data_IF_898293673554
#
_entry.id   IF_898293673554
#
_cell.length_a   1.000
_cell.length_b   1.000
_cell.length_c   1.000
_cell.angle_alpha   90.00
_cell.angle_beta   90.00
_cell.angle_gamma   90.00
#
_symmetry.space_group_name_H-M   'P 1'
#
loop_
_entity.id
_entity.type
_entity.pdbx_description
1 polymer ?
#
# COMPACT_ATOMS: atom_id res chain seq x y z
N UNK A 1 9.07 32.87 -0.30
CA UNK A 1 8.92 31.45 -0.82
C UNK A 1 10.35 31.36 -1.23
N UNK A 2 11.24 29.92 0.19
CA UNK A 2 12.15 30.24 0.13
C UNK A 2 13.04 29.32 -0.71
N UNK A 3 14.25 29.40 -1.58
CA UNK A 3 14.85 29.17 -2.47
C UNK A 3 15.02 27.24 -2.32
N UNK A 4 15.16 26.91 -1.55
CA UNK A 4 14.90 25.84 -0.74
C UNK A 4 13.72 24.64 -1.32
N UNK A 5 12.81 25.10 -1.89
CA UNK A 5 11.81 24.69 -2.51
C UNK A 5 11.87 24.05 -3.77
N UNK A 6 13.04 24.82 -4.58
CA UNK A 6 13.41 24.48 -6.19
C UNK A 6 14.27 22.88 -6.85
N UNK A 7 15.07 23.01 -5.12
CA UNK A 7 16.30 22.01 -5.43
C UNK A 7 15.69 20.88 -3.91
N UNK A 8 14.44 19.93 -4.05
CA UNK A 8 14.25 19.46 -3.11
C UNK A 8 15.54 18.09 -3.14
N UNK A 9 15.50 17.51 -1.54
CA UNK A 9 16.49 16.32 -1.81
C UNK A 9 16.59 14.86 -2.66
N UNK A 10 15.60 15.24 -2.89
CA UNK A 10 14.44 13.83 -3.85
C UNK A 10 15.26 14.28 -5.32
N UNK A 11 15.32 15.40 -5.89
CA UNK A 11 15.60 15.72 -7.11
C UNK A 11 17.38 15.90 -7.29
N UNK A 12 18.01 16.25 -6.21
CA UNK A 12 19.37 16.07 -6.02
C UNK A 12 19.78 14.71 -5.97
N UNK A 13 19.23 13.29 -5.15
CA UNK A 13 19.76 12.27 -5.54
C UNK A 13 19.00 12.01 -6.77
N UNK A 14 17.98 11.96 -7.18
CA UNK A 14 18.32 11.58 -8.39
C UNK A 14 18.77 12.15 -9.54
N UNK A 15 19.87 13.20 -9.46
CA UNK A 15 20.61 13.64 -10.82
C UNK A 15 21.69 12.44 -10.35
N UNK A 16 22.27 12.53 -8.51
CA UNK A 16 23.43 11.72 -8.40
C UNK A 16 23.20 10.07 -8.93
N UNK A 17 21.67 9.79 -8.93
CA UNK A 17 21.80 7.81 -9.09
C UNK A 17 21.99 8.21 -10.88
N UNK A 18 21.47 9.48 -11.47
CA UNK A 18 21.26 9.12 -12.88
C UNK A 18 20.34 9.25 -13.39
N UNK A 19 18.82 9.33 -12.59
CA UNK A 19 17.97 9.02 -12.90
C UNK A 19 16.93 10.62 -13.29
N UNK A 20 17.39 11.66 -13.62
CA UNK A 20 16.80 13.13 -14.37
C UNK A 20 16.91 12.62 -15.53
N UNK A 21 16.07 13.35 -16.02
CA UNK A 21 16.07 13.44 -17.72
C UNK A 21 17.39 14.13 -18.15
N UNK A 22 17.31 13.96 -19.50
CA UNK A 22 18.66 15.28 -19.87
C UNK A 22 18.20 16.22 -20.32
N UNK A 23 17.14 17.07 -20.05
CA UNK A 23 16.92 18.60 -19.80
C UNK A 23 16.91 19.06 -18.63
N UNK A 24 15.84 18.05 -17.99
CA UNK A 24 16.26 18.48 -16.31
C UNK A 24 17.95 18.32 -15.81
N UNK A 25 19.03 17.79 -16.27
CA UNK A 25 20.11 17.55 -16.11
C UNK A 25 20.46 18.90 -16.75
N UNK A 26 20.62 19.34 -17.84
CA UNK A 26 21.33 20.27 -18.40
C UNK A 26 21.05 21.02 -17.52
N UNK A 27 19.83 21.59 -17.20
CA UNK A 27 19.37 22.71 -16.66
C UNK A 27 19.93 22.56 -14.92
N UNK A 28 20.21 21.77 -14.53
CA UNK A 28 20.54 21.56 -13.26
C UNK A 28 22.25 21.93 -13.27
N UNK A 29 22.47 21.29 -14.22
CA UNK A 29 24.47 21.60 -14.71
C UNK A 29 24.32 23.37 -14.53
N UNK A 30 24.16 24.09 -15.30
CA UNK A 30 23.78 25.07 -15.66
C UNK A 30 23.80 26.01 -14.48
N UNK A 31 22.61 25.37 -13.88
CA UNK A 31 22.51 26.37 -12.10
C UNK A 31 23.73 26.02 -11.17
N UNK A 32 24.19 24.75 -10.73
CA UNK A 32 25.55 24.08 -10.45
C UNK A 32 26.61 25.22 -10.56
N UNK A 33 27.03 25.57 -11.84
CA UNK A 33 27.90 26.43 -12.30
C UNK A 33 28.16 27.83 -11.63
N UNK A 34 26.41 28.21 -10.98
CA UNK A 34 26.47 29.71 -10.67
C UNK A 34 26.29 29.83 -9.36
N UNK A 35 25.72 28.40 -8.41
CA UNK A 35 25.31 28.30 -7.09
C UNK A 35 26.47 27.79 -6.36
N UNK A 36 27.24 27.93 -5.60
CA UNK A 36 28.18 27.88 -4.86
C UNK A 36 27.86 26.84 -3.96
N UNK A 37 27.10 27.43 -3.39
CA UNK A 37 26.10 26.44 -1.69
C UNK A 37 25.47 25.13 -2.34
N UNK A 38 24.83 25.49 -3.40
CA UNK A 38 23.92 24.19 -4.15
C UNK A 38 25.17 23.08 -4.55
N UNK A 39 26.36 23.37 -5.29
CA UNK A 39 27.18 22.75 -5.77
C UNK A 39 28.07 21.93 -4.14
N UNK A 40 28.08 22.68 -3.13
CA UNK A 40 28.82 22.33 -1.94
C UNK A 40 27.78 20.81 -1.77
N UNK A 41 26.31 20.99 -1.95
CA UNK A 41 25.36 20.20 -1.01
C UNK A 41 25.64 18.98 -2.33
N UNK A 42 25.80 19.01 -3.35
CA UNK A 42 26.47 17.87 -4.19
C UNK A 42 27.11 17.29 -3.99
N UNK A 43 28.22 18.22 -3.96
CA UNK A 43 29.16 17.31 -3.47
C UNK A 43 29.89 16.28 -2.23
N UNK A 44 28.55 17.63 -1.41
CA UNK A 44 28.56 16.31 -0.02
C UNK A 44 27.55 15.20 -0.45
N UNK A 45 26.76 14.99 -1.08
CA UNK A 45 26.20 13.74 -1.17
C UNK A 45 26.40 12.80 -2.30
N UNK A 46 27.39 12.88 -3.07
CA UNK A 46 27.90 12.38 -3.49
C UNK A 46 29.30 11.71 -2.66
N UNK A 47 29.99 12.67 -1.96
CA UNK A 47 30.93 11.72 -0.95
C UNK A 47 30.27 10.75 -0.19
N UNK A 48 28.93 10.90 0.28
CA UNK A 48 28.33 10.01 1.35
C UNK A 48 27.85 8.86 0.21
N UNK A 49 27.97 8.85 -0.88
CA UNK A 49 27.30 8.11 -2.08
C UNK A 49 28.79 6.98 -2.30
N UNK A 50 29.73 7.37 -2.17
CA UNK A 50 30.61 6.90 -2.49
C UNK A 50 31.38 6.36 -1.56
N UNK A 51 31.49 6.91 0.15
CA UNK A 51 31.82 5.70 1.29
C UNK A 51 30.45 5.03 1.39
N UNK A 52 29.76 5.04 0.96
CA UNK A 52 28.59 3.84 0.97
C UNK A 52 29.12 2.47 0.14
N UNK A 53 29.23 3.18 -1.10
CA UNK A 53 29.42 2.29 -1.75
C UNK A 53 30.57 1.37 -1.58
N UNK A 54 31.76 2.16 -1.20
CA UNK A 54 33.08 1.27 -0.60
C UNK A 54 32.69 0.32 0.42
N UNK A 55 32.16 0.94 1.59
CA UNK A 55 31.47 0.04 2.51
C UNK A 55 31.32 -0.94 2.14
N UNK A 56 29.72 -1.37 1.31
CA UNK A 56 29.02 -2.28 0.77
C UNK A 56 29.73 -3.14 -0.51
N UNK A 57 30.87 -2.72 -0.68
CA UNK A 57 31.74 -3.18 -1.93
C UNK A 57 31.44 -4.71 -1.43
N UNK A 58 31.97 -5.60 -0.15
CA UNK A 58 31.93 -6.70 0.21
C UNK A 58 30.97 -7.05 1.42
N UNK A 59 29.96 -7.29 0.68
CA UNK A 59 28.89 -7.25 1.94
C UNK A 59 29.19 -8.78 2.64
N UNK A 60 29.36 -9.04 4.33
CA UNK A 60 29.19 -10.27 4.82
C UNK A 60 28.24 -11.13 3.98
N UNK A 61 28.85 -12.55 3.88
CA UNK A 61 28.08 -13.30 3.75
C UNK A 61 26.74 -13.58 4.78
N UNK A 62 25.84 -13.67 4.12
CA UNK A 62 24.71 -14.39 4.92
C UNK A 62 24.92 -15.46 5.94
N UNK A 63 25.66 -15.75 7.25
CA UNK A 63 25.91 -16.89 7.79
C UNK A 63 24.30 -17.77 7.75
N UNK A 64 24.90 -18.74 6.92
CA UNK A 64 23.99 -19.80 6.79
C UNK A 64 23.94 -20.80 8.43
N UNK A 65 22.82 -20.17 8.93
CA UNK A 65 22.35 -21.50 10.29
C UNK A 65 22.59 -22.69 9.68
N UNK A 66 23.12 -23.71 9.90
CA UNK A 66 23.33 -24.53 9.65
C UNK A 66 22.15 -25.30 10.01
N UNK A 67 21.01 -26.08 9.46
CA UNK A 67 19.58 -26.53 9.75
C UNK A 67 20.31 -27.21 11.33
N UNK A 68 19.77 -27.25 12.30
CA UNK A 68 19.43 -27.98 13.55
C UNK A 68 19.39 -29.47 13.37
N UNK A 69 19.96 -30.39 13.25
CA UNK A 69 19.76 -32.04 13.01
C UNK A 69 18.89 -32.29 14.37
N UNK A 70 18.52 -31.61 15.51
CA UNK A 70 17.90 -31.62 16.40
C UNK A 70 16.19 -31.31 16.68
N UNK A 71 15.86 -30.57 15.74
CA UNK A 71 14.70 -30.00 15.45
C UNK A 71 13.46 -31.11 14.70
N UNK A 72 13.42 -32.22 15.01
CA UNK A 72 12.53 -33.71 14.82
C UNK A 72 11.60 -33.16 14.09
N UNK A 73 11.63 -34.17 13.17
CA UNK A 73 10.79 -33.98 12.34
C UNK A 73 9.98 -34.75 12.46
N UNK A 74 8.64 -34.25 13.55
CA UNK A 74 7.38 -34.39 13.93
C UNK A 74 6.70 -34.97 12.21
N UNK A 75 6.01 -35.70 11.91
CA UNK A 75 5.50 -36.29 10.93
C UNK A 75 4.30 -35.64 10.44
N UNK A 76 4.87 -34.81 9.39
CA UNK A 76 3.99 -34.18 8.87
C UNK A 76 3.11 -34.41 7.95
N UNK A 77 3.03 -36.02 8.14
CA UNK A 77 1.65 -36.83 7.65
C UNK A 77 0.51 -36.99 8.73
N UNK A 78 0.54 -36.40 9.87
CA UNK A 78 -0.37 -36.11 10.98
C UNK A 78 -0.96 -34.81 10.97
N UNK A 79 -0.44 -33.82 10.56
CA UNK A 79 -1.20 -32.51 10.42
C UNK A 79 -1.63 -32.47 9.09
N UNK A 80 -1.08 -32.83 7.92
CA UNK A 80 -2.24 -33.10 6.85
C UNK A 80 -3.38 -33.74 6.80
N UNK A 81 -3.46 -34.28 7.40
CA UNK A 81 -5.26 -35.60 7.31
C UNK A 81 -5.90 -34.54 8.68
N UNK A 82 -5.06 -33.59 9.64
CA UNK A 82 -6.05 -32.79 10.11
C UNK A 82 -6.25 -31.55 9.73
N UNK A 83 -5.40 -31.00 8.82
CA UNK A 83 -5.70 -29.72 8.24
C UNK A 83 -6.74 -29.63 7.86
N UNK A 84 -6.78 -30.81 6.44
CA UNK A 84 -7.88 -31.47 5.68
C UNK A 84 -9.30 -31.30 5.90
N UNK A 85 -9.66 -32.36 7.07
CA UNK A 85 -10.38 -32.51 8.34
C UNK A 85 -11.26 -31.08 8.38
N UNK A 86 -10.03 -30.36 9.03
CA UNK A 86 -10.72 -29.02 9.65
C UNK A 86 -10.92 -28.22 8.17
N UNK A 87 -10.50 -27.79 7.27
CA UNK A 87 -10.73 -27.62 5.91
C UNK A 87 -12.20 -27.85 5.21
N UNK A 88 -12.51 -29.15 4.97
CA UNK A 88 -13.41 -29.90 4.51
C UNK A 88 -14.79 -29.80 5.42
N UNK A 89 -14.21 -29.62 6.80
CA UNK A 89 -15.68 -29.40 7.77
C UNK A 89 -16.01 -27.42 7.84
N UNK A 90 -15.10 -26.92 7.50
CA UNK A 90 -14.99 -25.26 7.74
C UNK A 90 -15.82 -24.87 6.25
N UNK A 91 -15.54 -25.76 5.11
CA UNK A 91 -16.46 -25.85 3.99
C UNK A 91 -17.92 -26.05 3.90
N UNK A 92 -18.12 -27.45 4.32
CA UNK A 92 -19.27 -27.62 4.76
C UNK A 92 -20.15 -26.60 5.74
N UNK A 93 -19.48 -26.23 6.61
CA UNK A 93 -20.02 -25.83 7.59
C UNK A 93 -20.31 -24.27 6.94
N UNK A 94 -19.52 -24.09 6.51
CA UNK A 94 -19.72 -22.46 5.69
C UNK A 94 -20.85 -22.22 4.51
N UNK A 95 -20.46 -23.29 3.63
CA UNK A 95 -21.93 -24.06 2.86
C UNK A 95 -23.04 -23.96 2.98
N UNK A 96 -23.42 -24.51 4.79
CA UNK A 96 -24.41 -24.65 5.28
C UNK A 96 -25.09 -23.04 5.94
N UNK A 97 -23.94 -22.69 6.18
CA UNK A 97 -24.65 -21.21 6.47
C UNK A 97 -24.47 -20.06 5.20
N UNK A 98 -24.17 -20.24 4.66
CA UNK A 98 -24.20 -19.52 3.52
C UNK A 98 -25.52 -19.11 2.89
N UNK A 99 -26.74 -20.21 2.52
CA UNK A 99 -28.12 -20.05 3.09
C UNK A 99 -28.89 -18.90 3.86
N UNK A 100 -28.20 -18.96 5.48
CA UNK A 100 -28.56 -18.26 6.64
C UNK A 100 -28.15 -16.93 6.08
N UNK A 101 -26.88 -16.54 5.04
CA UNK A 101 -26.15 -15.28 5.00
C UNK A 101 -26.93 -14.88 3.53
N UNK A 102 -28.17 -14.55 3.80
CA UNK A 102 -29.29 -13.78 3.17
C UNK A 102 -28.91 -12.65 3.51
N UNK A 103 -27.95 -11.60 2.86
CA UNK A 103 -27.75 -10.21 3.46
C UNK A 103 -29.46 -9.36 3.69
N UNK A 104 -29.96 -10.10 4.50
CA UNK A 104 -31.04 -9.16 5.22
C UNK A 104 -30.45 -7.55 5.19
N UNK A 105 -29.24 -7.06 4.60
CA UNK A 105 -28.43 -5.68 5.01
C UNK A 105 -29.01 -5.05 3.71
N UNK A 106 -30.58 -4.74 4.35
CA UNK A 106 -30.97 -3.06 3.49
C UNK A 106 -30.13 -2.23 3.89
N UNK A 107 -30.33 -0.83 3.36
CA UNK A 107 -29.73 0.31 2.99
C UNK A 107 -29.58 0.53 4.91
N UNK A 108 -30.81 0.34 5.46
CA UNK A 108 -30.95 0.99 6.93
C UNK A 108 -30.37 0.30 7.76
N UNK A 109 -29.63 -1.04 7.44
CA UNK A 109 -28.50 -1.62 8.34
C UNK A 109 -27.44 -1.30 8.60
N UNK A 110 -26.52 -0.67 7.18
CA UNK A 110 -25.54 0.05 7.09
C UNK A 110 -25.85 1.09 7.46
N UNK A 111 -26.71 2.08 7.76
CA UNK A 111 -26.61 3.11 8.26
C UNK A 111 -27.07 3.07 9.87
N UNK A 112 -27.29 2.15 10.44
CA UNK A 112 -27.20 2.17 11.66
C UNK A 112 -25.91 1.70 12.54
N UNK A 113 -24.71 0.95 11.66
CA UNK A 113 -23.19 1.03 11.53
C UNK A 113 -22.27 2.42 11.94
N UNK A 114 -23.31 3.37 11.12
CA UNK A 114 -22.77 4.85 11.02
C UNK A 114 -23.29 5.57 12.34
N UNK A 115 -22.35 5.77 12.93
CA UNK A 115 -22.59 6.77 13.52
C UNK A 115 -22.33 7.85 13.61
N UNK A 116 -24.25 8.26 13.23
CA UNK A 116 -24.15 9.78 12.53
C UNK A 116 -24.17 10.68 13.38
N UNK A 117 -22.85 11.99 13.86
CA UNK A 117 -22.96 12.95 14.44
C UNK A 117 -24.08 13.81 14.38
N UNK A 118 -25.30 13.80 15.34
CA UNK A 118 -26.30 14.67 14.95
C UNK A 118 -26.42 16.12 14.43
N UNK A 119 -24.56 16.18 14.88
CA UNK A 119 -25.20 17.77 14.93
C UNK A 119 -24.33 18.56 13.00
N UNK A 120 -24.31 17.78 11.90
CA UNK A 120 -24.24 18.28 10.90
C UNK A 120 -25.68 17.73 9.59
N UNK A 121 -26.49 17.11 10.27
CA UNK A 121 -27.56 16.44 9.99
C UNK A 121 -28.94 17.91 9.46
N UNK A 122 -28.78 18.83 10.24
CA UNK A 122 -29.66 19.98 10.49
C UNK A 122 -29.49 21.16 9.26
N UNK A 123 -28.82 20.98 8.18
CA UNK A 123 -27.90 22.19 7.71
C UNK A 123 -28.19 22.18 5.81
N UNK A 124 -28.38 20.62 4.98
CA UNK A 124 -28.77 20.99 3.95
C UNK A 124 -29.58 19.72 3.32
N UNK A 125 -30.65 19.97 2.97
CA UNK A 125 -31.69 19.52 2.06
C UNK A 125 -31.29 18.90 0.42
N UNK A 126 -29.96 18.32 0.75
CA UNK A 126 -29.40 17.96 -0.70
C UNK A 126 -29.08 16.46 -0.42
N UNK A 127 -29.94 15.13 -0.12
CA UNK A 127 -29.00 14.47 0.13
C UNK A 127 -27.76 13.98 -0.90
N UNK A 128 -26.32 13.97 -0.96
CA UNK A 128 -25.50 13.49 -1.65
C UNK A 128 -24.60 12.21 -0.88
N UNK A 129 -24.66 11.19 -1.81
CA UNK A 129 -24.27 9.65 -1.45
C UNK A 129 -22.81 9.22 -1.75
N UNK A 130 -22.19 9.61 -1.00
CA UNK A 130 -20.78 8.81 -2.23
C UNK A 130 -20.65 7.52 -2.54
N UNK A 131 -20.34 6.71 -3.23
CA UNK A 131 -20.34 5.36 -3.04
C UNK A 131 -18.82 4.82 -3.46
N UNK A 132 -18.14 4.37 -2.45
CA UNK A 132 -16.68 3.67 -2.67
C UNK A 132 -16.78 2.41 -3.24
N UNK A 133 -16.53 2.00 -4.35
CA UNK A 133 -16.70 0.90 -5.30
C UNK A 133 -14.65 0.67 -4.77
N UNK A 134 -14.85 0.02 -4.19
CA UNK A 134 -13.28 -1.03 -3.61
C UNK A 134 -13.20 -2.28 -4.37
N UNK A 135 -13.92 -2.92 -5.36
CA UNK A 135 -14.07 -4.25 -5.70
C UNK A 135 -14.25 -3.97 -7.04
N UNK A 136 -13.72 -4.87 -8.17
CA UNK A 136 -13.94 -4.99 -9.56
C UNK A 136 -14.24 -5.85 -9.69
N UNK A 137 -15.26 -6.67 -9.23
CA UNK A 137 -16.44 -7.66 -9.69
C UNK A 137 -17.73 -6.94 -9.83
N UNK A 138 -18.33 -7.56 -11.48
CA UNK A 138 -19.38 -7.03 -11.87
C UNK A 138 -21.09 -7.49 -11.99
N UNK A 139 -20.46 -8.14 -10.85
CA UNK A 139 -21.72 -8.74 -10.14
C UNK A 139 -22.21 -7.16 -8.91
N UNK A 140 -21.08 -7.09 -7.94
CA UNK A 140 -21.91 -6.37 -7.05
C UNK A 140 -21.77 -5.51 -7.34
N UNK A 141 -21.31 -4.62 -8.56
CA UNK A 141 -21.15 -3.65 -9.16
C UNK A 141 -22.57 -3.26 -9.90
N UNK A 142 -23.70 -4.25 -10.50
CA UNK A 142 -24.62 -4.40 -10.71
C UNK A 142 -25.46 -4.34 -9.74
N UNK A 143 -25.56 -5.19 -8.67
CA UNK A 143 -26.36 -5.13 -7.73
C UNK A 143 -26.51 -3.70 -6.97
N UNK A 144 -25.39 -2.69 -6.65
CA UNK A 144 -25.04 -1.54 -6.56
C UNK A 144 -25.95 -0.26 -7.30
N UNK A 145 -26.02 -0.87 -8.36
CA UNK A 145 -25.96 0.37 -9.16
C UNK A 145 -27.80 -0.02 -9.51
N UNK A 146 -28.62 -1.21 -9.49
CA UNK A 146 -29.74 -1.27 -9.23
C UNK A 146 -30.33 -1.21 -7.65
N UNK A 147 -29.63 -0.77 -7.09
CA UNK A 147 -30.33 -0.75 -5.90
C UNK A 147 -30.35 1.24 -5.59
N UNK A 148 -29.03 1.82 -6.13
CA UNK A 148 -29.30 3.40 -6.62
C UNK A 148 -30.15 3.75 -7.32
N UNK A 149 -30.60 2.65 -8.21
CA UNK A 149 -31.48 3.24 -9.30
C UNK A 149 -33.65 3.25 -8.62
N UNK A 150 -33.59 2.32 -7.78
CA UNK A 150 -34.46 2.55 -6.81
C UNK A 150 -34.47 3.52 -5.72
N UNK A 151 -33.95 4.38 -5.55
CA UNK A 151 -33.75 5.44 -4.84
C UNK A 151 -33.83 6.76 -5.56
N UNK A 152 -34.24 6.95 -6.59
CA UNK A 152 -34.00 7.95 -7.63
C UNK A 152 -35.49 7.82 -7.88
#
# INVERSE_FOLDING_TARGET
>A
MSQSEKFSDEFLNAFIDGELDEAEREQLLDILRHDEALNARVCDLQKVRELLQHAYRQPPEPTRQRPDPGRGKWPRLGTGIAASVLLSLGVAMGWALHGQQQPQGGLLDIAQSMQLDPRQTAAQSTWRVVLHVTTADPYRLKTVLDEAEDLL
#
